data_IF_638782773674
#
_entry.id   IF_638782773674
#
_cell.length_a   1.000
_cell.length_b   1.000
_cell.length_c   1.000
_cell.angle_alpha   90.00
_cell.angle_beta   90.00
_cell.angle_gamma   90.00
#
_symmetry.space_group_name_H-M   'P 1'
#
loop_
_entity.id
_entity.type
_entity.pdbx_description
1 polymer ?
#
# COMPACT_ATOMS: atom_id res chain seq x y z
N UNK A 1 24.17 10.25 6.59
CA UNK A 1 23.05 9.98 5.72
C UNK A 1 22.28 11.53 5.77
N UNK A 2 22.37 12.05 4.39
CA UNK A 2 21.76 13.58 4.19
C UNK A 2 20.46 12.87 4.20
N UNK A 3 19.57 13.52 4.96
CA UNK A 3 18.07 13.44 4.93
C UNK A 3 17.39 14.31 3.57
N UNK A 4 17.46 13.80 2.61
CA UNK A 4 17.10 14.01 1.19
C UNK A 4 15.17 13.96 1.52
N UNK A 5 15.04 14.36 0.47
CA UNK A 5 12.77 14.98 0.30
C UNK A 5 12.83 13.87 -0.31
N UNK A 6 13.66 12.84 -1.16
CA UNK A 6 13.01 11.49 -1.78
C UNK A 6 13.31 10.20 -0.46
N UNK A 7 14.51 10.30 0.07
CA UNK A 7 14.47 9.17 1.47
C UNK A 7 13.09 9.45 2.40
N UNK A 8 12.44 10.86 2.67
CA UNK A 8 11.96 11.28 3.64
C UNK A 8 10.42 10.76 2.51
N UNK A 9 10.10 11.16 1.64
CA UNK A 9 8.92 10.18 0.67
C UNK A 9 9.00 9.00 0.42
N UNK A 10 10.43 8.20 0.91
CA UNK A 10 10.34 6.82 1.14
C UNK A 10 10.00 5.99 2.04
N UNK A 11 10.71 6.75 3.10
CA UNK A 11 9.90 6.35 4.63
C UNK A 11 8.74 6.52 4.72
N UNK A 12 8.14 7.43 4.50
CA UNK A 12 6.83 7.92 4.25
C UNK A 12 5.71 6.71 3.44
N UNK A 13 6.37 6.12 2.56
CA UNK A 13 5.54 5.31 1.78
C UNK A 13 5.53 4.22 2.43
N UNK A 14 6.57 3.76 2.84
CA UNK A 14 6.78 2.39 3.49
C UNK A 14 6.29 2.48 4.88
N UNK A 15 6.01 3.23 5.75
CA UNK A 15 4.99 3.86 6.59
C UNK A 15 3.77 3.36 6.89
N UNK A 16 3.02 3.93 5.15
CA UNK A 16 1.79 3.37 4.80
C UNK A 16 1.87 1.98 4.68
N UNK A 17 3.05 1.23 3.98
CA UNK A 17 2.94 0.30 3.69
C UNK A 17 2.75 -0.91 4.97
N UNK A 18 3.70 -0.13 5.96
CA UNK A 18 3.40 -0.67 7.67
C UNK A 18 1.94 -0.72 8.06
N UNK A 19 1.40 0.51 8.00
CA UNK A 19 0.12 1.33 8.36
C UNK A 19 -1.00 0.31 8.01
N UNK A 20 -1.20 -0.38 6.82
CA UNK A 20 -2.10 -1.13 6.14
C UNK A 20 -2.45 -2.41 6.83
N UNK A 21 -1.48 -3.15 7.57
CA UNK A 21 -1.40 -4.19 8.41
C UNK A 21 -1.83 -3.76 9.88
N UNK A 22 -1.49 -2.83 10.20
CA UNK A 22 -1.84 -2.28 11.41
C UNK A 22 -3.23 -2.09 11.61
N UNK A 23 -3.69 -1.52 10.67
CA UNK A 23 -5.45 -1.50 10.57
C UNK A 23 -5.71 -2.59 10.11
N UNK A 24 -4.89 -3.25 9.44
CA UNK A 24 -5.94 -5.05 9.32
C UNK A 24 -6.21 -5.66 10.36
N UNK A 25 -5.18 -5.90 10.89
CA UNK A 25 -5.00 -6.52 12.62
C UNK A 25 -5.91 -6.05 13.71
N UNK A 26 -5.78 -4.44 13.62
CA UNK A 26 -6.53 -3.79 14.35
C UNK A 26 -8.32 -4.45 14.45
N UNK A 27 -8.65 -4.52 12.98
CA UNK A 27 -10.04 -4.99 12.47
C UNK A 27 -10.42 -6.07 12.23
N UNK A 28 -9.57 -6.65 12.14
CA UNK A 28 -9.56 -8.44 12.50
C UNK A 28 -9.76 -8.80 14.13
N UNK A 29 -8.89 -8.19 14.84
CA UNK A 29 -9.05 -8.49 16.87
C UNK A 29 -10.48 -7.94 16.69
N UNK A 30 -10.89 -6.95 16.21
CA UNK A 30 -12.28 -6.15 16.69
C UNK A 30 -13.36 -7.07 16.35
N UNK A 31 -13.35 -7.26 15.29
CA UNK A 31 -14.73 -8.62 14.62
C UNK A 31 -14.18 -10.15 15.19
N UNK A 32 -12.66 -10.59 15.60
CA UNK A 32 -12.52 -11.94 15.93
C UNK A 32 -12.48 -13.34 14.61
N UNK A 33 -12.35 -12.20 13.75
CA UNK A 33 -12.14 -13.11 12.34
C UNK A 33 -11.07 -12.34 11.40
N UNK A 34 -10.25 -13.17 10.41
CA UNK A 34 -9.34 -12.70 9.52
C UNK A 34 -9.76 -11.95 8.52
N UNK A 35 -10.12 -10.30 8.83
CA UNK A 35 -10.61 -9.91 7.57
C UNK A 35 -9.85 -8.67 7.30
N UNK A 36 -9.93 -8.62 5.52
CA UNK A 36 -9.45 -7.59 5.36
C UNK A 36 -10.48 -5.66 5.00
N UNK A 37 -10.40 -5.06 5.53
CA UNK A 37 -10.82 -3.93 5.22
C UNK A 37 -10.18 -2.91 4.23
N UNK A 38 -11.48 -2.44 4.24
CA UNK A 38 -11.36 -1.57 2.57
C UNK A 38 -10.02 -0.87 2.75
N UNK A 39 -9.59 0.03 4.02
CA UNK A 39 -8.69 0.94 4.12
C UNK A 39 -7.26 0.25 3.94
N UNK A 40 -7.18 -0.86 3.88
CA UNK A 40 -5.95 -1.77 3.48
C UNK A 40 -5.95 -1.61 2.20
N UNK A 41 -6.26 -1.71 1.31
CA UNK A 41 -6.03 -1.20 -0.29
C UNK A 41 -6.09 -0.22 -0.35
N UNK A 42 -6.38 1.19 0.47
CA UNK A 42 -6.12 2.32 0.17
C UNK A 42 -4.46 2.56 1.03
N UNK A 43 -4.51 2.47 1.80
CA UNK A 43 -2.83 1.93 2.06
C UNK A 43 -1.75 1.81 0.72
N UNK A 44 -2.30 0.58 0.89
CA UNK A 44 -1.59 -0.24 -0.42
C UNK A 44 -1.20 0.30 -0.98
N UNK A 45 -2.27 0.93 -2.28
CA UNK A 45 -2.32 1.86 -3.33
C UNK A 45 -1.12 3.03 -3.01
N UNK A 46 -1.41 3.55 -1.98
CA UNK A 46 -0.93 5.13 -1.30
C UNK A 46 0.58 4.63 -1.47
N UNK A 47 0.90 3.70 -0.57
CA UNK A 47 2.34 3.01 -0.16
C UNK A 47 3.41 2.97 -1.60
N UNK A 48 2.28 2.41 -2.23
CA UNK A 48 3.05 1.77 -3.69
C UNK A 48 3.20 2.51 -4.36
N UNK A 49 2.81 3.57 -4.59
CA UNK A 49 2.70 4.70 -5.35
C UNK A 49 3.73 5.68 -4.86
N UNK A 50 4.00 5.96 -3.43
CA UNK A 50 5.28 6.70 -3.31
C UNK A 50 6.47 6.07 -3.48
N UNK A 51 6.40 4.78 -3.06
CA UNK A 51 7.45 3.71 -3.39
C UNK A 51 7.64 3.73 -4.50
N UNK A 52 6.82 3.33 -5.43
CA UNK A 52 7.26 3.33 -7.03
C UNK A 52 8.01 4.86 -7.40
N UNK A 53 7.80 5.88 -7.23
CA UNK A 53 8.20 7.33 -7.34
C UNK A 53 9.94 7.19 -6.59
N UNK A 54 9.82 7.39 -5.17
CA UNK A 54 11.24 6.39 -4.69
C UNK A 54 12.51 5.56 -5.76
N UNK A 55 11.36 4.72 -5.94
CA UNK A 55 12.55 3.71 -7.01
C UNK A 55 12.66 3.62 -8.17
N UNK A 56 11.81 4.23 -8.86
CA UNK A 56 12.29 5.19 -10.30
C UNK A 56 13.13 6.03 -9.75
N UNK A 57 13.15 7.04 -8.70
CA UNK A 57 14.21 7.85 -8.46
C UNK A 57 15.34 7.02 -8.51
N UNK A 58 15.76 6.40 -7.41
CA UNK A 58 17.06 5.67 -6.74
C UNK A 58 16.98 4.48 -8.16
N UNK A 59 16.65 4.47 -9.46
CA UNK A 59 16.77 3.29 -10.38
C UNK A 59 16.51 1.98 -10.03
N UNK A 60 16.09 1.45 -9.05
CA UNK A 60 15.90 -0.23 -8.92
C UNK A 60 14.38 -0.85 -9.43
N UNK A 61 14.97 -1.48 -10.45
CA UNK A 61 14.12 -2.10 -11.29
C UNK A 61 13.30 -3.53 -10.93
N UNK A 62 13.69 -4.09 -9.72
CA UNK A 62 12.81 -4.77 -8.89
C UNK A 62 11.78 -4.25 -8.27
N UNK A 63 12.00 -2.89 -7.45
CA UNK A 63 11.10 -2.46 -6.52
C UNK A 63 9.83 -1.68 -7.52
N UNK A 64 10.40 -1.14 -9.02
CA UNK A 64 9.70 -0.45 -9.38
C UNK A 64 8.80 -1.56 -10.22
N UNK A 65 9.34 -2.76 -10.81
CA UNK A 65 8.30 -3.99 -10.75
C UNK A 65 7.33 -4.10 -9.72
N UNK A 66 7.93 -4.31 -8.70
CA UNK A 66 6.99 -4.97 -8.27
C UNK A 66 6.12 -4.19 -7.71
N UNK A 67 6.47 -2.73 -7.02
CA UNK A 67 5.23 -1.75 -7.07
C UNK A 67 4.29 -1.37 -7.84
N UNK A 68 4.65 -1.60 -9.45
CA UNK A 68 3.83 -1.48 -9.86
C UNK A 68 2.69 -2.18 -10.14
N UNK A 69 3.57 -3.74 -10.15
CA UNK A 69 2.21 -5.02 -10.51
C UNK A 69 1.89 -5.24 -9.07
N UNK A 70 1.95 -4.52 -8.02
CA UNK A 70 1.21 -4.37 -7.09
C UNK A 70 0.26 -3.05 -6.73
N UNK A 71 0.56 -2.58 -6.90
CA UNK A 71 -0.28 -1.29 -7.45
C UNK A 71 -1.94 -1.29 -7.98
N UNK A 72 -1.14 -2.48 -9.50
CA UNK A 72 -2.82 -2.85 -10.01
C UNK A 72 -3.36 -3.97 -9.39
N UNK A 73 -2.92 -5.30 -8.61
CA UNK A 73 -3.63 -5.64 -7.88
C UNK A 73 -4.53 -5.18 -6.66
N UNK A 74 -3.79 -4.02 -6.07
CA UNK A 74 -4.36 -3.63 -4.86
C UNK A 74 -5.36 -2.60 -5.71
N UNK A 75 -5.58 -1.73 -6.73
CA UNK A 75 -6.48 -1.26 -7.78
C UNK A 75 -7.24 -2.55 -7.87
N UNK A 76 -7.21 -3.42 -8.37
CA UNK A 76 -8.57 -4.61 -8.67
C UNK A 76 -8.89 -4.97 -7.81
N UNK A 77 -8.33 -5.34 -6.73
CA UNK A 77 -8.96 -5.50 -5.62
C UNK A 77 -10.07 -4.77 -4.83
N UNK A 78 -9.15 -3.66 -4.81
CA UNK A 78 -10.67 -2.48 -4.36
C UNK A 78 -11.85 -1.98 -5.14
N UNK A 79 -11.57 -2.84 -6.66
CA UNK A 79 -12.98 -2.18 -7.42
C UNK A 79 -13.93 -3.30 -7.42
N UNK A 80 -13.39 -4.59 -6.80
CA UNK A 80 -14.21 -6.05 -6.50
C UNK A 80 -15.04 -5.89 -5.52
N UNK A 81 -14.30 -5.04 -4.27
CA UNK A 81 -14.59 -5.02 -3.03
C UNK A 81 -16.32 -4.03 -3.50
N UNK A 82 -15.94 -2.83 -4.20
CA UNK A 82 -16.84 -2.18 -4.66
C UNK A 82 -18.28 -2.75 -5.28
N UNK A 83 -17.94 -3.36 -6.45
CA UNK A 83 -19.04 -4.52 -7.27
C UNK A 83 -19.83 -4.64 -6.09
N UNK A 84 -19.09 -5.49 -4.95
CA UNK A 84 -19.88 -6.26 -3.79
C UNK A 84 -20.58 -5.69 -3.31
N UNK A 85 -20.82 -4.30 -2.63
CA UNK A 85 -21.06 -3.48 -2.24
C UNK A 85 -22.64 -2.91 -2.69
N UNK A 86 -22.29 -3.15 -4.22
CA UNK A 86 -23.37 -2.63 -4.76
C UNK A 86 -24.80 -3.97 -4.84
N UNK A 87 -24.37 -4.78 -5.35
CA UNK A 87 -25.48 -5.79 -4.97
C UNK A 87 -26.28 -6.70 -3.78
#
# INVERSE_FOLDING_TARGET
MKLDYWLILGLIAQGMFFMRFLIQWLASEIKKESVIPVYFWYFSIVGGIGLLAYSIHIKDPVFILGNSIGIFIYSRNLMLVFKKSKK
#
